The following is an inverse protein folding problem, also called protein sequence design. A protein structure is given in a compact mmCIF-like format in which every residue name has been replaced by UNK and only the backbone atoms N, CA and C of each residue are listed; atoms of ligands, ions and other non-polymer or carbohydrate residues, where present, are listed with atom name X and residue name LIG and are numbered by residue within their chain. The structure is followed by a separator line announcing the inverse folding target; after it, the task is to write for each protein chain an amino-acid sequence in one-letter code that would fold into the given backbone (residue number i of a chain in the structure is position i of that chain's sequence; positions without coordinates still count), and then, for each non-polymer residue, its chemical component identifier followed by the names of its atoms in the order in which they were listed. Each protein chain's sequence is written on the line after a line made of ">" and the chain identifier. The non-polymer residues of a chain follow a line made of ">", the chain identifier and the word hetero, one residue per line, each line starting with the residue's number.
data_IF_887286578198
#
_entry.id   IF_887286578198
#
_cell.length_a   1.000
_cell.length_b   1.000
_cell.length_c   1.000
_cell.angle_alpha   90.00
_cell.angle_beta   90.00
_cell.angle_gamma   90.00
#
_symmetry.space_group_name_H-M   'P 1'
#
loop_
_entity.id
_entity.type
_entity.pdbx_description
1 polymer ?
#
# COMPACT_ATOMS: atom_id res chain seq x y z
N UNK A 1 -6.99 -2.26 -27.06
CA UNK A 1 -7.57 -1.27 -25.79
C UNK A 1 -6.35 -0.22 -25.62
N UNK A 2 -6.58 0.95 -25.62
CA UNK A 2 -5.54 2.00 -25.30
C UNK A 2 -5.49 2.17 -23.98
N UNK A 3 -4.45 3.49 -23.59
CA UNK A 3 -4.40 3.61 -22.12
C UNK A 3 -5.30 4.47 -21.70
N UNK A 4 -5.68 5.12 -22.65
CA UNK A 4 -6.56 6.43 -22.45
C UNK A 4 -8.22 5.32 -21.79
N UNK A 5 -8.55 4.35 -22.75
CA UNK A 5 -9.48 3.27 -22.14
C UNK A 5 -9.35 2.89 -20.80
N UNK A 6 -7.78 1.96 -20.75
CA UNK A 6 -7.98 1.22 -19.24
C UNK A 6 -7.87 2.59 -18.08
N UNK A 7 -7.41 3.94 -18.27
CA UNK A 7 -7.53 4.90 -17.45
C UNK A 7 -8.68 5.43 -17.19
N UNK A 8 -9.41 5.54 -18.34
CA UNK A 8 -11.24 5.60 -17.84
C UNK A 8 -12.00 5.36 -17.33
N UNK A 9 -11.58 3.69 -17.59
CA UNK A 9 -12.10 2.58 -17.15
C UNK A 9 -11.81 2.55 -15.42
N UNK A 10 -10.30 2.97 -15.03
CA UNK A 10 -10.18 2.82 -13.52
C UNK A 10 -10.49 3.96 -12.83
N UNK A 11 -10.64 5.12 -13.37
CA UNK A 11 -11.25 6.32 -12.54
C UNK A 11 -12.69 6.20 -12.52
N UNK A 12 -13.34 5.36 -13.45
CA UNK A 12 -14.88 5.24 -12.86
C UNK A 12 -15.00 3.89 -11.82
N UNK A 13 -13.52 3.36 -11.75
CA UNK A 13 -14.17 2.27 -11.26
C UNK A 13 -13.64 3.13 -9.27
N UNK A 14 -13.07 3.64 -9.64
CA UNK A 14 -12.69 4.50 -7.95
C UNK A 14 -12.64 5.43 -7.94
N UNK A 15 -13.98 6.31 -8.19
CA UNK A 15 -15.20 6.87 -8.52
C UNK A 15 -16.30 6.06 -7.44
N UNK A 16 -16.74 5.01 -8.06
CA UNK A 16 -17.75 4.25 -7.47
C UNK A 16 -17.16 3.74 -6.06
N UNK A 17 -15.94 3.20 -5.76
CA UNK A 17 -15.23 2.37 -5.02
C UNK A 17 -15.11 3.59 -3.92
N UNK A 18 -14.17 4.56 -3.88
CA UNK A 18 -13.27 4.96 -3.18
C UNK A 18 -14.05 6.58 -3.01
N UNK A 19 -14.88 6.90 -3.82
CA UNK A 19 -15.52 8.37 -3.82
C UNK A 19 -14.86 9.24 -4.54
N UNK A 20 -13.80 9.11 -5.14
CA UNK A 20 -12.81 10.04 -5.61
C UNK A 20 -13.72 10.94 -7.08
N UNK A 21 -12.88 11.90 -7.01
CA UNK A 21 -13.32 13.29 -8.51
C UNK A 21 -12.71 12.89 -8.99
N UNK A 22 -12.57 12.76 -10.47
CA UNK A 22 -11.72 12.50 -11.18
C UNK A 22 -10.19 13.25 -11.30
N UNK A 23 -10.35 14.67 -10.46
CA UNK A 23 -9.22 15.16 -10.17
C UNK A 23 -8.07 14.46 -9.24
N UNK A 24 -8.70 13.62 -8.45
CA UNK A 24 -7.78 13.02 -6.83
C UNK A 24 -7.10 11.32 -8.49
N UNK A 25 -8.20 11.10 -9.04
CA UNK A 25 -7.64 9.88 -9.93
C UNK A 25 -6.34 10.45 -10.59
N UNK A 26 -6.30 11.67 -11.06
CA UNK A 26 -5.16 12.00 -12.07
C UNK A 26 -4.21 12.34 -11.05
N UNK A 27 -3.81 12.61 -10.05
CA UNK A 27 -2.98 13.50 -9.14
C UNK A 27 -2.60 11.96 -8.09
N UNK A 28 -2.86 10.74 -8.22
CA UNK A 28 -2.41 9.76 -7.83
C UNK A 28 -1.32 9.02 -8.70
N UNK A 29 -0.65 8.72 -7.76
CA UNK A 29 0.65 7.84 -8.63
C UNK A 29 -0.10 6.14 -8.79
N UNK A 30 0.40 5.78 -9.94
CA UNK A 30 0.36 4.54 -10.22
C UNK A 30 0.48 3.02 -8.56
N UNK A 31 1.42 3.57 -7.93
CA UNK A 31 2.14 2.91 -6.95
C UNK A 31 1.07 3.08 -5.61
N UNK A 32 0.46 4.14 -5.23
CA UNK A 32 -0.42 4.91 -4.70
C UNK A 32 -1.40 3.83 -4.85
N UNK A 33 -2.44 3.68 -5.73
CA UNK A 33 -3.47 3.02 -6.73
C UNK A 33 -3.24 1.63 -6.43
N UNK A 34 -2.28 0.88 -6.77
CA UNK A 34 -1.73 -0.29 -6.64
C UNK A 34 -1.96 -0.67 -4.61
N UNK A 35 -1.31 -0.05 -3.77
CA UNK A 35 -1.38 -0.42 -2.68
C UNK A 35 -2.54 0.00 -2.00
N UNK A 36 -3.61 0.88 -2.20
CA UNK A 36 -4.94 0.83 -1.57
C UNK A 36 -5.90 -0.66 -2.44
N UNK A 37 -5.21 -0.43 -3.72
CA UNK A 37 -6.11 -1.94 -4.25
C UNK A 37 -5.65 -3.82 -3.70
N UNK A 38 -4.27 -3.33 -3.42
CA UNK A 38 -3.93 -4.70 -2.46
C UNK A 38 -4.33 -4.67 -1.00
N UNK A 39 -4.42 -3.54 -0.17
CA UNK A 39 -5.08 -3.53 0.91
C UNK A 39 -6.46 -3.65 1.32
N UNK A 40 -7.33 -3.44 -0.36
CA UNK A 40 -8.56 -4.29 -0.40
C UNK A 40 -8.58 -5.54 -0.98
N UNK A 41 -7.88 -6.15 -1.57
CA UNK A 41 -8.29 -7.26 -1.23
C UNK A 41 -7.61 -8.55 -0.40
N UNK A 42 -7.47 -7.66 0.37
CA UNK A 42 -6.53 -8.42 1.42
C UNK A 42 -4.83 -8.70 1.09
N UNK A 43 -4.31 -8.16 0.40
CA UNK A 43 -3.39 -8.87 -0.30
C UNK A 43 -2.34 -7.73 0.30
N UNK A 44 -1.21 -8.53 0.51
CA UNK A 44 0.11 -7.72 1.70
C UNK A 44 0.24 -8.70 2.79
N UNK A 45 1.66 -8.90 3.12
CA UNK A 45 1.99 -9.50 4.36
C UNK A 45 1.01 -8.85 5.39
N UNK A 46 0.06 -9.24 6.19
CA UNK A 46 -0.38 -8.84 7.88
C UNK A 46 0.93 -7.81 8.13
N UNK A 47 1.31 -6.82 9.10
CA UNK A 47 1.52 -6.21 10.24
C UNK A 47 2.07 -7.42 11.50
N UNK A 48 3.52 -7.38 11.53
CA UNK A 48 3.39 -8.34 12.74
C UNK A 48 2.63 -7.56 13.77
N UNK A 49 2.13 -8.96 14.63
CA UNK A 49 1.65 -8.24 15.69
C UNK A 49 2.63 -8.15 16.45
N UNK A 50 2.34 -7.44 18.22
CA UNK A 50 3.49 -7.03 18.76
C UNK A 50 4.15 -8.12 19.53
N UNK A 51 3.62 -9.52 19.68
CA UNK A 51 4.23 -10.80 20.44
C UNK A 51 5.35 -11.17 19.10
N UNK A 52 5.14 -11.24 17.56
CA UNK A 52 5.69 -10.93 16.76
C UNK A 52 7.26 -10.38 16.78
N UNK A 53 6.60 -8.67 17.07
CA UNK A 53 7.88 -7.71 16.66
C UNK A 53 8.50 -8.13 18.10
N UNK A 54 7.66 -8.37 19.46
CA UNK A 54 8.77 -8.91 20.22
C UNK A 54 9.34 -10.08 20.12
N UNK A 55 9.55 -10.77 19.64
CA UNK A 55 10.21 -12.08 19.06
C UNK A 55 11.38 -11.85 18.41
N UNK A 56 10.98 -10.72 17.70
CA UNK A 56 12.05 -10.20 16.31
C UNK A 56 12.59 -9.12 17.58
N UNK A 57 12.73 -8.81 18.05
CA UNK A 57 14.24 -8.05 19.49
C UNK A 57 14.61 -8.49 19.89
N UNK A 58 14.13 -9.93 20.56
CA UNK A 58 14.67 -10.67 21.04
C UNK A 58 15.94 -11.50 20.56
N UNK A 59 15.18 -11.54 19.14
CA UNK A 59 16.35 -12.79 18.27
C UNK A 59 17.22 -11.98 17.17
N UNK A 60 17.10 -10.12 17.56
CA UNK A 60 17.84 -9.18 16.84
C UNK A 60 17.70 -7.93 17.54
N UNK A 61 19.02 -8.34 19.04
CA UNK A 61 18.65 -6.91 19.62
C UNK A 61 19.10 -6.01 18.91
N UNK A 62 19.28 -4.83 19.29
CA UNK A 62 19.81 -3.51 19.20
C UNK A 62 21.17 -3.27 19.21
N UNK A 63 22.17 -4.24 19.39
CA UNK A 63 23.39 -3.62 19.93
C UNK A 63 23.86 -2.11 19.40
N UNK A 64 24.71 -1.40 20.16
CA UNK A 64 25.01 -0.39 19.35
C UNK A 64 26.29 -0.90 18.53
N UNK A 65 26.06 -0.70 17.21
CA UNK A 65 27.42 -1.14 16.35
C UNK A 65 28.41 0.40 16.16
N UNK A 66 29.42 0.25 17.01
CA UNK A 66 30.17 1.07 17.33
C UNK A 66 31.21 2.00 18.28
N UNK A 67 31.02 0.75 19.34
CA UNK A 67 31.72 1.26 20.52
C UNK A 67 32.54 0.56 21.65
N UNK A 68 33.66 0.24 20.90
CA UNK A 68 35.44 0.13 21.12
C UNK A 68 35.89 -0.83 20.38
#
# INVERSE_FOLDING_TARGET
>A
MTFADVAAQLAARTALILGWRPDDFWNATPAELLGILQAMAGEGDAPPNADAVHQLMMRFPDSPSGET
#
